data_IF_104166070757
#
_entry.id   IF_104166070757
#
_cell.length_a   1.000
_cell.length_b   1.000
_cell.length_c   1.000
_cell.angle_alpha   90.00
_cell.angle_beta   90.00
_cell.angle_gamma   90.00
#
_symmetry.space_group_name_H-M   'P 1'
#
loop_
_entity.id
_entity.type
_entity.pdbx_description
1 polymer ?
#
# COMPACT_ATOMS: atom_id res chain seq x y z
N UNK A 1 -14.62 -6.17 6.64
CA UNK A 1 -13.50 -7.99 6.37
C UNK A 1 -13.50 -7.80 4.67
N UNK A 2 -14.85 -8.16 4.03
CA UNK A 2 -14.98 -9.11 2.99
C UNK A 2 -14.66 -7.99 1.70
N UNK A 3 -14.85 -6.57 1.95
CA UNK A 3 -13.94 -5.48 1.45
C UNK A 3 -12.68 -5.68 1.00
N UNK A 4 -11.84 -5.52 2.30
CA UNK A 4 -10.44 -5.53 2.15
C UNK A 4 -9.92 -6.87 1.77
N UNK A 5 -10.35 -7.67 1.92
CA UNK A 5 -10.05 -9.13 1.26
C UNK A 5 -10.07 -8.92 -0.42
N UNK A 6 -11.39 -8.33 -0.74
CA UNK A 6 -11.18 -8.40 -2.02
C UNK A 6 -10.43 -7.24 -3.06
N UNK A 7 -10.00 -6.24 -2.20
CA UNK A 7 -8.80 -5.27 -2.47
C UNK A 7 -7.64 -5.87 -2.69
N UNK A 8 -7.49 -6.76 -1.38
CA UNK A 8 -5.98 -7.18 -1.18
C UNK A 8 -5.43 -8.47 -2.46
N UNK A 9 -6.62 -9.20 -3.57
CA UNK A 9 -6.83 -9.65 -4.21
C UNK A 9 -6.83 -9.21 -5.38
N UNK A 10 -7.32 -7.85 -5.70
CA UNK A 10 -7.43 -7.42 -6.84
C UNK A 10 -9.06 -7.93 -6.88
N UNK A 11 -9.77 -7.80 -6.27
CA UNK A 11 -10.96 -8.81 -6.98
C UNK A 11 -12.38 -7.64 -6.55
N UNK A 12 -12.66 -6.75 -7.82
CA UNK A 12 -13.69 -5.72 -7.20
C UNK A 12 -15.03 -6.56 -7.37
N UNK A 13 -16.12 -5.86 -6.36
CA UNK A 13 -17.17 -6.42 -6.15
C UNK A 13 -17.77 -7.98 -7.16
N UNK A 14 -17.82 -7.93 -7.80
CA UNK A 14 -18.32 -8.89 -9.18
C UNK A 14 -17.48 -9.68 -9.08
N UNK A 15 -16.16 -10.06 -8.66
CA UNK A 15 -15.04 -10.59 -8.65
C UNK A 15 -15.65 -11.76 -7.09
N UNK A 16 -15.69 -10.84 -6.37
CA UNK A 16 -15.84 -11.16 -4.67
C UNK A 16 -17.72 -11.94 -4.80
N UNK A 17 -18.55 -11.49 -5.74
CA UNK A 17 -19.52 -12.20 -5.61
C UNK A 17 -19.71 -13.59 -6.04
N UNK A 18 -18.96 -13.59 -7.18
CA UNK A 18 -18.40 -15.34 -7.99
C UNK A 18 -18.33 -16.12 -6.94
N UNK A 19 -17.23 -15.70 -6.18
CA UNK A 19 -16.63 -16.50 -5.32
C UNK A 19 -16.94 -16.96 -3.85
N UNK A 20 -17.70 -15.83 -3.67
CA UNK A 20 -18.98 -16.05 -2.26
C UNK A 20 -19.97 -16.71 -2.36
N UNK A 21 -20.45 -16.83 -3.89
CA UNK A 21 -21.01 -17.66 -4.38
C UNK A 21 -21.16 -18.44 -4.85
N UNK A 22 -20.05 -19.33 -5.41
CA UNK A 22 -19.50 -20.32 -5.24
C UNK A 22 -19.36 -21.53 -3.70
N UNK A 23 -18.72 -20.55 -2.96
CA UNK A 23 -18.43 -20.92 -1.25
C UNK A 23 -19.55 -21.07 -0.24
N UNK A 24 -21.26 -20.46 -1.13
CA UNK A 24 -22.27 -20.47 -0.65
C UNK A 24 -22.55 -19.68 0.70
N UNK A 25 -21.74 -18.94 0.50
CA UNK A 25 -21.65 -18.00 1.55
C UNK A 25 -22.90 -16.39 0.98
N UNK A 26 -23.24 -15.54 2.02
CA UNK A 26 -23.87 -14.68 1.82
C UNK A 26 -23.07 -13.67 0.46
N UNK A 27 -24.18 -13.43 -0.25
CA UNK A 27 -23.78 -11.98 -1.21
C UNK A 27 -22.96 -10.44 -0.26
N UNK A 28 -21.67 -10.14 -1.39
CA UNK A 28 -21.18 -9.05 -1.01
C UNK A 28 -22.24 -8.28 -0.53
N UNK A 29 -21.69 -7.22 0.54
CA UNK A 29 -23.04 -5.90 0.90
C UNK A 29 -22.99 -4.78 -0.26
N UNK A 30 -24.16 -4.73 -0.20
CA UNK A 30 -24.74 -3.75 -1.85
C UNK A 30 -23.58 -2.91 -2.06
N UNK A 31 -23.89 -2.73 -3.38
CA UNK A 31 -23.34 -1.67 -4.05
C UNK A 31 -22.42 -0.25 -3.01
N UNK A 32 -23.74 0.21 -2.92
CA UNK A 32 -23.72 1.72 -2.56
C UNK A 32 -22.66 1.81 -0.60
N UNK A 33 -22.92 0.57 -0.58
CA UNK A 33 -21.79 0.50 1.16
C UNK A 33 -20.69 -0.13 1.04
N UNK A 34 -20.66 -0.86 -0.45
CA UNK A 34 -19.13 -1.16 -0.70
C UNK A 34 -18.25 -0.34 -1.72
N UNK A 35 -18.59 0.72 -2.43
CA UNK A 35 -18.10 1.69 -2.71
C UNK A 35 -17.96 3.30 -1.72
N UNK A 36 -18.54 3.02 -0.21
CA UNK A 36 -18.08 3.83 0.72
C UNK A 36 -17.40 3.13 1.35
N UNK A 37 -17.04 1.60 1.61
CA UNK A 37 -16.01 1.04 2.26
C UNK A 37 -14.68 0.78 1.24
N UNK A 38 -14.76 0.96 0.00
CA UNK A 38 -13.45 0.96 -0.90
C UNK A 38 -13.23 2.41 -0.83
N UNK A 39 -13.77 3.42 -0.26
CA UNK A 39 -13.35 4.84 -0.37
C UNK A 39 -12.63 5.34 0.62
N UNK A 40 -12.85 4.83 2.18
CA UNK A 40 -12.20 4.45 3.56
C UNK A 40 -11.21 4.17 3.28
N UNK A 41 -10.88 2.47 2.73
CA UNK A 41 -9.84 1.73 2.49
C UNK A 41 -8.54 2.69 1.58
N UNK A 42 -9.13 3.26 0.48
CA UNK A 42 -8.02 4.22 -0.25
C UNK A 42 -7.95 5.18 0.71
N UNK A 43 -8.66 6.37 1.47
CA UNK A 43 -8.06 7.11 2.62
C UNK A 43 -6.97 6.58 3.50
N UNK A 44 -7.61 5.10 4.02
CA UNK A 44 -6.65 4.57 5.54
C UNK A 44 -5.00 3.92 4.65
N UNK A 45 -5.42 4.07 3.96
CA UNK A 45 -4.00 3.36 2.83
C UNK A 45 -2.76 4.58 2.21
N UNK A 46 -3.41 5.88 1.48
CA UNK A 46 -2.77 6.59 1.93
C UNK A 46 -2.23 7.76 2.57
N UNK A 47 -3.04 7.25 3.93
CA UNK A 47 -2.34 7.87 5.37
C UNK A 47 -1.31 7.31 5.92
N UNK A 48 -1.97 5.73 5.30
CA UNK A 48 -0.72 4.86 6.11
C UNK A 48 0.91 5.19 5.14
N UNK A 49 0.60 5.06 3.90
CA UNK A 49 1.73 5.25 3.36
C UNK A 49 2.17 6.53 3.23
N UNK A 50 1.65 8.03 3.18
CA UNK A 50 2.37 9.26 3.84
C UNK A 50 2.90 9.19 5.26
N UNK A 51 2.62 8.32 6.64
CA UNK A 51 3.44 8.24 7.47
C UNK A 51 4.12 7.13 7.18
N UNK A 52 3.95 6.40 6.70
CA UNK A 52 5.45 5.74 5.79
C UNK A 52 6.09 6.09 5.38
N UNK A 53 6.12 6.85 4.11
CA UNK A 53 7.16 8.17 3.73
C UNK A 53 7.89 8.88 4.38
N UNK A 54 7.14 9.80 5.10
CA UNK A 54 7.57 10.64 6.18
C UNK A 54 8.24 9.93 7.31
N UNK A 55 8.27 9.00 7.97
CA UNK A 55 9.27 8.73 8.63
C UNK A 55 10.33 8.13 7.82
N UNK A 56 9.82 7.19 7.07
CA UNK A 56 11.65 7.12 6.01
C UNK A 56 12.99 8.03 5.67
N UNK A 57 11.89 9.09 5.51
CA UNK A 57 12.37 10.46 5.06
C UNK A 57 13.14 11.08 6.40
N UNK A 58 12.36 10.88 7.11
CA UNK A 58 12.97 11.62 8.61
C UNK A 58 13.76 10.60 9.04
N UNK A 59 13.92 9.43 8.94
CA UNK A 59 15.23 8.50 9.54
C UNK A 59 16.51 8.56 8.55
N UNK A 60 15.95 9.39 7.60
CA UNK A 60 17.33 9.04 6.31
C UNK A 60 17.64 10.72 6.73
N UNK A 61 16.87 11.93 6.66
CA UNK A 61 17.28 13.11 6.82
C UNK A 61 18.36 12.81 8.56
N UNK A 62 18.25 12.11 9.41
CA UNK A 62 18.56 12.07 10.53
C UNK A 62 20.35 11.64 10.49
N UNK A 63 19.66 10.10 9.56
CA UNK A 63 21.42 8.95 8.90
C UNK A 63 22.57 9.98 8.43
N UNK A 64 21.81 11.20 6.90
CA UNK A 64 22.60 11.76 6.21
C UNK A 64 23.01 13.08 6.76
N UNK A 65 22.33 13.61 7.65
CA UNK A 65 22.06 15.30 8.10
C UNK A 65 21.96 16.26 6.25
N UNK A 66 21.30 15.48 5.16
CA UNK A 66 20.91 16.31 3.93
C UNK A 66 18.99 16.44 4.21
N UNK A 67 18.73 17.86 3.68
CA UNK A 67 17.56 18.08 3.32
C UNK A 67 16.51 17.62 2.10
N UNK A 68 18.17 17.50 1.22
CA UNK A 68 17.36 16.93 -0.21
C UNK A 68 17.24 15.55 -0.40
N UNK A 69 16.41 15.10 -0.19
CA UNK A 69 16.01 13.64 -0.11
C UNK A 69 14.76 13.68 -0.66
N UNK A 70 14.44 12.33 -1.64
CA UNK A 70 13.60 11.97 -1.97
C UNK A 70 13.59 10.43 -1.66
N UNK A 71 11.81 10.40 -1.16
CA UNK A 71 11.83 8.63 -1.18
C UNK A 71 10.59 8.00 -2.06
N UNK A 72 10.88 7.17 -2.90
CA UNK A 72 9.73 6.18 -3.61
C UNK A 72 9.59 4.70 -2.88
N UNK A 73 8.57 4.25 -2.39
CA UNK A 73 7.83 3.25 -2.19
C UNK A 73 7.31 2.76 -3.10
N UNK A 74 7.46 1.35 -3.41
CA UNK A 74 7.21 0.66 -4.29
C UNK A 74 6.30 -0.57 -3.45
N UNK A 75 4.97 -0.86 -4.21
CA UNK A 75 4.23 -1.94 -2.96
C UNK A 75 4.82 -3.40 -3.46
N UNK A 76 6.06 -3.44 -3.86
CA UNK A 76 6.62 -4.90 -4.43
C UNK A 76 7.35 -5.22 -2.91
N UNK A 77 6.79 -6.75 -2.66
CA UNK A 77 7.37 -7.37 -1.69
C UNK A 77 9.10 -8.02 -1.46
N UNK A 78 9.32 -7.21 -0.24
CA UNK A 78 11.53 -7.20 -0.52
C UNK A 78 11.45 -9.28 -0.97
N UNK A 79 10.42 -9.98 -0.63
CA UNK A 79 10.92 -11.67 -0.56
C UNK A 79 10.03 -12.39 -1.58
N UNK A 80 10.15 -12.47 -2.43
CA UNK A 80 9.11 -13.34 -3.16
C UNK A 80 9.07 -14.62 -2.43
N UNK A 81 7.64 -15.11 -2.28
CA UNK A 81 7.18 -16.38 -1.50
C UNK A 81 7.38 -16.46 0.21
N UNK A 82 7.81 -15.11 0.55
CA UNK A 82 7.73 -15.03 2.17
C UNK A 82 6.13 -13.75 2.57
N UNK A 83 5.63 -13.46 3.60
CA UNK A 83 5.25 -12.23 4.19
C UNK A 83 6.12 -11.75 4.60
N UNK A 84 6.24 -11.20 3.88
CA UNK A 84 7.71 -9.86 4.15
C UNK A 84 6.71 -8.86 5.33
N UNK A 85 6.60 -8.03 6.39
CA UNK A 85 5.72 -7.22 6.78
C UNK A 85 6.36 -5.76 6.12
N UNK A 86 6.99 -6.08 5.45
CA UNK A 86 7.75 -4.74 4.73
C UNK A 86 7.65 -4.52 3.19
N UNK A 87 7.40 -3.33 3.04
CA UNK A 87 7.51 -3.13 1.02
C UNK A 87 8.97 -2.73 0.49
N UNK A 88 9.14 -2.55 -0.48
CA UNK A 88 10.49 -1.87 -1.17
C UNK A 88 10.35 -0.64 -1.14
N UNK A 89 11.04 -0.41 -0.40
CA UNK A 89 11.22 1.22 -0.26
C UNK A 89 12.75 1.93 -1.07
N UNK A 90 12.92 2.79 -1.86
CA UNK A 90 13.98 2.89 -2.86
C UNK A 90 14.45 4.80 -2.33
N UNK A 91 15.61 5.20 -1.94
CA UNK A 91 15.86 6.20 -1.71
C UNK A 91 16.94 7.11 -2.44
N UNK A 92 16.45 8.26 -3.03
CA UNK A 92 17.22 8.76 -3.81
C UNK A 92 17.77 10.20 -3.27
N UNK A 93 19.09 10.47 -3.47
CA UNK A 93 19.02 11.77 -3.50
C UNK A 93 18.95 13.18 -3.99
N UNK A 94 18.26 14.10 -4.13
CA UNK A 94 18.33 15.35 -5.21
C UNK A 94 18.82 15.94 -5.54
N UNK A 95 20.19 15.66 -4.97
CA UNK A 95 21.73 16.26 -5.29
C UNK A 95 21.83 16.25 -6.84
N UNK A 96 22.38 17.33 -7.39
CA UNK A 96 23.03 17.09 -8.58
C UNK A 96 24.41 16.40 -8.65
N UNK A 97 25.04 15.25 -9.05
CA UNK A 97 24.10 14.23 -9.80
C UNK A 97 23.44 13.40 -8.27
N UNK A 98 22.46 13.01 -8.95
CA UNK A 98 21.02 12.20 -8.16
C UNK A 98 22.13 10.87 -7.32
N UNK A 99 22.05 10.69 -6.33
CA UNK A 99 22.49 8.73 -6.12
C UNK A 99 21.16 8.77 -5.30
N UNK A 100 21.46 7.38 -5.22
CA UNK A 100 20.75 6.41 -4.71
C UNK A 100 21.81 5.96 -3.18
N UNK A 101 20.68 5.84 -2.27
CA UNK A 101 21.20 6.02 -0.66
C UNK A 101 20.83 4.60 -0.26
N UNK A 102 20.18 3.52 -0.64
CA UNK A 102 19.33 2.07 -0.63
C UNK A 102 19.04 1.84 0.74
#
# INVERSE_FOLDING_TARGET
>A
MLVLGGALVGLNRRGLSKVVGTLGMLPPVKMRNFQKYENELVVATREAADKSMSTAANEVRSHFSSNDISVSLDGTWMTQGFSSLHGVGTLISVSNPSKVLD
#
